data_IF_445838097777
#
_entry.id   IF_445838097777
#
_cell.length_a   1.000
_cell.length_b   1.000
_cell.length_c   1.000
_cell.angle_alpha   90.00
_cell.angle_beta   90.00
_cell.angle_gamma   90.00
#
_symmetry.space_group_name_H-M   'P 1'
#
loop_
_entity.id
_entity.type
_entity.pdbx_description
1 polymer ?
#
# COMPACT_ATOMS: atom_id res chain seq x y z
N UNK A 1 -0.02 6.89 9.34
CA UNK A 1 -1.42 6.13 9.90
C UNK A 1 -0.89 5.25 10.53
N UNK A 2 0.05 3.99 10.37
CA UNK A 2 0.85 3.17 11.03
C UNK A 2 0.79 3.29 12.57
N UNK A 3 0.92 4.09 12.61
CA UNK A 3 1.89 4.79 14.25
C UNK A 3 1.00 5.60 14.97
N UNK A 4 -0.31 5.64 14.54
CA UNK A 4 -1.64 6.07 15.15
C UNK A 4 -1.83 5.64 16.74
N UNK A 5 -1.29 3.71 16.40
CA UNK A 5 -1.40 2.89 17.59
C UNK A 5 0.23 2.43 18.31
N UNK A 6 1.31 3.66 17.82
CA UNK A 6 2.70 3.04 18.75
C UNK A 6 2.51 2.96 19.95
N UNK A 7 3.00 1.61 20.35
CA UNK A 7 3.00 1.53 22.09
C UNK A 7 1.88 1.10 22.53
N UNK A 8 0.34 0.91 22.12
CA UNK A 8 -0.79 0.61 22.48
C UNK A 8 -0.83 -0.96 22.04
N UNK A 9 -1.99 -1.30 23.19
CA UNK A 9 -2.72 -2.27 23.41
C UNK A 9 -4.18 -2.41 22.49
N UNK A 10 -4.25 -2.90 21.77
CA UNK A 10 -5.80 -2.54 20.45
C UNK A 10 -7.04 -3.96 21.57
N UNK A 11 -7.96 -3.75 21.60
CA UNK A 11 -9.10 -4.43 21.67
C UNK A 11 -9.05 -4.94 20.71
N UNK A 12 -8.98 -6.48 20.81
CA UNK A 12 -9.38 -7.41 19.78
C UNK A 12 -10.07 -7.88 19.18
N UNK A 13 -11.54 -7.31 19.50
CA UNK A 13 -12.66 -7.19 19.33
C UNK A 13 -12.92 -6.31 18.40
N UNK A 14 -12.51 -5.68 17.95
CA UNK A 14 -12.25 -4.08 17.56
C UNK A 14 -11.89 -4.52 15.91
N UNK A 15 -10.97 -5.39 16.04
CA UNK A 15 -10.49 -5.94 14.53
C UNK A 15 -11.31 -6.87 13.93
N UNK A 16 -10.95 -6.99 12.37
CA UNK A 16 -10.23 -6.25 11.65
C UNK A 16 -10.61 -4.43 12.07
N UNK A 17 -9.64 -3.39 11.72
CA UNK A 17 -9.79 -1.83 12.07
C UNK A 17 -9.40 -1.76 10.40
N UNK A 18 -9.96 -0.59 9.64
CA UNK A 18 -9.44 -0.01 8.58
C UNK A 18 -9.76 1.35 8.65
N UNK A 19 -8.76 1.93 7.81
CA UNK A 19 -8.48 3.61 8.29
C UNK A 19 -8.37 4.17 6.29
N UNK A 20 -8.52 5.08 6.01
CA UNK A 20 -8.20 6.25 4.99
C UNK A 20 -7.88 7.43 5.37
N UNK A 21 -6.38 7.62 4.84
CA UNK A 21 -5.98 9.13 5.19
C UNK A 21 -5.58 9.79 3.39
N UNK A 22 -5.87 10.46 3.08
CA UNK A 22 -5.69 11.74 1.94
C UNK A 22 -4.43 12.71 2.55
N UNK A 23 -3.22 12.62 1.99
CA UNK A 23 -2.27 13.87 2.23
C UNK A 23 -1.38 14.07 1.31
N UNK A 24 -0.61 15.22 1.35
CA UNK A 24 0.59 15.47 0.37
C UNK A 24 1.47 14.77 0.77
N UNK A 25 2.26 14.29 -0.48
CA UNK A 25 3.73 13.78 0.06
C UNK A 25 4.71 13.82 -1.09
N UNK A 26 6.24 14.12 -0.13
CA UNK A 26 7.27 14.83 -0.56
C UNK A 26 8.18 13.43 -0.66
N UNK A 27 8.79 13.82 -2.42
CA UNK A 27 10.31 12.61 -2.08
C UNK A 27 11.26 13.42 -2.66
N UNK A 28 12.54 13.68 -3.00
CA UNK A 28 13.40 13.97 -3.06
C UNK A 28 13.96 13.79 -4.54
N UNK A 29 13.45 12.55 -4.86
CA UNK A 29 13.74 11.41 -6.10
C UNK A 29 15.11 11.65 -6.83
N UNK A 30 15.86 11.39 -5.73
CA UNK A 30 17.41 11.26 -5.67
C UNK A 30 17.86 9.92 -6.17
N UNK A 31 18.77 9.67 -7.27
CA UNK A 31 18.96 8.76 -8.11
C UNK A 31 18.20 8.33 -8.80
N UNK A 32 16.82 8.54 -8.88
CA UNK A 32 15.92 8.50 -10.44
C UNK A 32 16.46 9.00 -11.57
N UNK A 33 16.82 8.25 -12.52
CA UNK A 33 17.39 8.88 -13.93
C UNK A 33 16.75 7.90 -15.10
N UNK A 34 16.58 8.98 -16.12
CA UNK A 34 15.71 7.85 -17.00
C UNK A 34 14.64 8.73 -17.42
N UNK A 35 13.92 7.60 -18.48
CA UNK A 35 13.04 8.26 -19.27
C UNK A 35 11.50 8.76 -18.36
N UNK A 36 11.51 8.16 -17.05
CA UNK A 36 10.53 8.62 -16.21
C UNK A 36 10.71 9.53 -15.05
N UNK A 37 11.62 10.53 -15.60
CA UNK A 37 12.63 11.53 -14.99
C UNK A 37 11.91 12.79 -15.58
N UNK A 38 10.92 12.47 -16.40
CA UNK A 38 10.59 14.00 -17.55
C UNK A 38 9.06 13.67 -17.98
N UNK A 39 8.85 14.48 -17.05
CA UNK A 39 6.80 14.62 -17.53
C UNK A 39 6.35 14.64 -16.12
N UNK A 40 5.04 13.80 -15.78
CA UNK A 40 4.39 14.38 -14.60
C UNK A 40 4.31 12.93 -13.62
N UNK A 41 4.79 12.09 -14.29
CA UNK A 41 4.95 10.35 -13.46
C UNK A 41 5.97 10.72 -11.93
N UNK A 42 7.32 11.10 -11.93
CA UNK A 42 7.86 11.43 -11.18
C UNK A 42 7.95 12.63 -10.90
N UNK A 43 7.30 13.22 -9.49
CA UNK A 43 7.06 14.17 -9.19
C UNK A 43 7.57 14.72 -7.65
N UNK A 44 8.12 15.74 -6.96
CA UNK A 44 8.69 15.87 -5.78
C UNK A 44 7.47 16.00 -4.56
N UNK A 45 6.75 16.35 -5.43
CA UNK A 45 5.28 16.64 -4.27
C UNK A 45 3.72 16.15 -4.96
N UNK A 46 3.42 15.11 -4.68
CA UNK A 46 2.12 14.30 -4.99
C UNK A 46 1.23 14.39 -3.87
N UNK A 47 -0.05 13.93 -4.44
CA UNK A 47 -1.00 13.67 -3.43
C UNK A 47 -1.38 12.10 -3.59
N UNK A 48 -1.71 11.48 -2.12
CA UNK A 48 -1.73 10.11 -1.95
C UNK A 48 -3.17 9.70 -1.12
N UNK A 49 -4.08 8.61 -1.31
CA UNK A 49 -4.75 8.09 -0.59
C UNK A 49 -4.06 7.31 0.78
N UNK A 50 -3.83 7.14 0.96
CA UNK A 50 -3.16 5.71 1.83
C UNK A 50 -4.64 4.61 2.92
N UNK A 51 -4.55 3.69 2.67
CA UNK A 51 -5.56 2.74 3.07
C UNK A 51 -4.58 1.99 4.13
N UNK A 52 -4.61 1.92 5.16
CA UNK A 52 -4.45 0.65 6.65
C UNK A 52 -4.77 0.37 7.09
N UNK A 53 -4.81 -1.27 7.47
CA UNK A 53 -5.81 -2.42 7.95
C UNK A 53 -4.76 -3.10 9.45
N UNK A 54 -5.22 -2.95 10.39
CA UNK A 54 -4.89 -3.99 11.38
C UNK A 54 -5.61 -4.97 11.61
N UNK A 55 -5.08 -6.07 11.68
CA UNK A 55 -5.49 -7.24 11.87
C UNK A 55 -5.53 -8.58 12.39
N UNK A 56 -6.05 -9.10 12.95
CA UNK A 56 -5.71 -10.34 13.62
C UNK A 56 -4.96 -11.08 12.40
N UNK A 57 -3.48 -11.93 12.71
CA UNK A 57 -2.67 -12.72 11.96
C UNK A 57 -3.00 -13.29 11.00
N UNK A 58 -3.80 -14.46 11.50
CA UNK A 58 -4.80 -15.51 10.86
C UNK A 58 -5.56 -14.76 9.86
N UNK A 59 -6.23 -13.35 9.40
CA UNK A 59 -6.69 -12.54 8.28
C UNK A 59 -6.04 -11.74 7.96
N UNK A 60 -4.83 -11.22 7.83
CA UNK A 60 -4.19 -10.54 7.45
C UNK A 60 -3.99 -11.02 5.88
N UNK A 61 -3.69 -12.01 5.23
CA UNK A 61 -3.83 -12.56 3.92
C UNK A 61 -5.31 -12.23 3.47
N UNK A 62 -6.44 -12.37 4.19
CA UNK A 62 -7.91 -12.20 3.17
C UNK A 62 -7.96 -10.95 3.21
N UNK A 63 -7.37 -9.94 4.43
CA UNK A 63 -7.71 -8.34 4.51
C UNK A 63 -6.80 -8.02 3.41
N UNK A 64 -5.53 -8.29 3.40
CA UNK A 64 -4.70 -7.81 1.78
C UNK A 64 -5.55 -7.89 0.72
N UNK A 65 -6.30 -9.02 0.49
CA UNK A 65 -7.29 -9.50 -1.15
C UNK A 65 -8.57 -8.51 -0.90
N UNK A 66 -8.73 -7.65 0.02
CA UNK A 66 -9.70 -7.13 0.43
C UNK A 66 -9.78 -5.77 0.07
N UNK A 67 -8.45 -5.18 0.96
CA UNK A 67 -7.41 -3.94 0.66
C UNK A 67 -7.31 -3.94 -0.67
N UNK A 68 -6.52 -4.34 -1.89
CA UNK A 68 -5.93 -4.81 -2.58
C UNK A 68 -7.65 -4.38 -3.96
N UNK A 69 -9.07 -4.82 -3.62
CA UNK A 69 -9.84 -4.98 -4.47
C UNK A 69 -10.19 -3.41 -4.17
N UNK A 70 -10.41 -2.61 -2.95
CA UNK A 70 -10.85 -1.51 -2.76
C UNK A 70 -10.25 -0.32 -3.37
N UNK A 71 -8.40 -0.69 -3.86
CA UNK A 71 -7.97 -0.18 -4.70
C UNK A 71 -8.04 -0.31 -5.93
N UNK A 72 -8.31 -1.19 -6.21
CA UNK A 72 -8.71 -1.47 -7.77
C UNK A 72 -9.92 -0.73 -8.13
N UNK A 73 -11.16 -0.89 -6.77
CA UNK A 73 -12.66 -0.23 -7.62
C UNK A 73 -12.56 1.09 -7.93
N UNK A 74 -11.58 2.07 -7.40
CA UNK A 74 -11.30 3.45 -7.43
C UNK A 74 -11.12 3.23 -9.14
N UNK A 75 -10.01 2.45 -9.48
CA UNK A 75 -10.01 2.46 -11.51
C UNK A 75 -10.98 2.09 -12.20
N UNK A 76 -11.63 0.93 -11.48
CA UNK A 76 -12.64 0.33 -12.53
C UNK A 76 -13.85 1.43 -12.57
N UNK A 77 -14.07 2.25 -11.49
CA UNK A 77 -14.74 3.65 -11.38
C UNK A 77 -14.46 5.30 -12.68
N UNK A 78 -13.31 4.89 -12.50
CA UNK A 78 -12.19 5.74 -13.21
C UNK A 78 -12.37 5.06 -15.23
N UNK A 79 -12.69 3.91 -15.27
CA UNK A 79 -12.60 3.45 -16.71
C UNK A 79 -11.41 3.14 -16.94
N UNK A 80 -10.46 2.96 -16.14
CA UNK A 80 -8.76 3.29 -16.73
C UNK A 80 -8.42 1.38 -16.56
N UNK A 81 -7.48 1.44 -17.59
CA UNK A 81 -7.33 -0.30 -18.07
C UNK A 81 -5.93 -0.47 -17.21
N UNK A 82 -6.16 -1.60 -16.50
CA UNK A 82 -5.08 -1.38 -15.55
C UNK A 82 -4.59 -3.07 -15.18
N UNK A 83 -3.70 -3.46 -14.15
CA UNK A 83 -3.48 -5.19 -13.87
C UNK A 83 -3.01 -5.04 -12.60
N UNK A 84 -3.34 -6.22 -11.48
CA UNK A 84 -2.75 -6.31 -10.74
C UNK A 84 -1.40 -7.50 -10.88
N UNK A 85 -0.12 -7.51 -10.53
CA UNK A 85 0.79 -8.06 -10.21
C UNK A 85 1.45 -8.21 -8.66
N UNK A 86 1.43 -9.31 -8.86
CA UNK A 86 1.92 -10.22 -7.54
C UNK A 86 3.96 -9.68 -7.65
N UNK A 87 4.46 -9.40 -6.72
CA UNK A 87 5.85 -9.01 -6.54
C UNK A 87 6.41 -10.27 -6.09
N UNK A 88 7.38 -10.48 -7.19
CA UNK A 88 8.63 -11.35 -6.36
C UNK A 88 9.33 -11.30 -5.67
N UNK A 89 10.09 -12.41 -4.88
CA UNK A 89 10.76 -12.02 -3.56
C UNK A 89 11.70 -11.07 -3.46
N UNK A 90 12.48 -11.28 -5.15
CA UNK A 90 13.42 -9.94 -5.66
C UNK A 90 13.34 -8.48 -5.35
N UNK A 91 11.55 -8.36 -5.40
CA UNK A 91 11.11 -6.90 -5.64
C UNK A 91 10.72 -6.75 -4.45
N UNK A 92 10.42 -7.38 -3.66
CA UNK A 92 9.46 -7.23 -2.52
C UNK A 92 10.71 -5.97 -1.54
N UNK A 93 9.96 -5.19 -0.43
CA UNK A 93 10.53 -4.64 0.26
C UNK A 93 10.88 -5.04 1.83
N UNK A 94 11.80 -4.85 2.39
CA UNK A 94 12.38 -5.90 3.42
C UNK A 94 11.30 -5.71 4.48
N UNK A 95 10.37 -5.07 4.51
CA UNK A 95 9.25 -5.45 5.38
C UNK A 95 8.19 -6.03 5.23
N UNK A 96 7.82 -6.49 3.68
CA UNK A 96 6.60 -6.94 3.22
C UNK A 96 7.23 -8.52 2.99
N UNK A 97 6.34 -9.44 3.47
CA UNK A 97 5.75 -11.09 3.45
C UNK A 97 5.16 -11.11 2.05
N UNK A 98 4.05 -10.56 1.05
CA UNK A 98 3.13 -10.31 0.15
C UNK A 98 3.10 -8.68 -0.50
N UNK A 99 3.21 -8.41 -1.65
CA UNK A 99 2.83 -7.02 -1.99
C UNK A 99 1.94 -7.67 -3.67
N UNK A 100 0.78 -7.01 -3.73
CA UNK A 100 0.54 -6.41 -5.34
C UNK A 100 1.00 -5.33 -5.55
N UNK A 101 1.21 -4.93 -6.39
CA UNK A 101 1.33 -3.41 -7.40
C UNK A 101 0.24 -3.59 -8.16
N UNK A 102 -0.37 -2.52 -7.95
CA UNK A 102 -1.75 -2.03 -9.41
C UNK A 102 -1.07 -1.38 -10.24
N UNK A 103 -1.28 -1.91 -11.52
CA UNK A 103 -0.47 -0.65 -12.58
C UNK A 103 -1.53 -0.25 -13.84
N UNK A 104 -1.41 1.09 -13.87
CA UNK A 104 -2.00 1.19 -15.15
C UNK A 104 -1.67 1.45 -16.74
N UNK A 105 -2.01 1.10 -17.63
CA UNK A 105 -1.92 1.21 -19.15
C UNK A 105 -1.47 2.97 -19.23
N UNK A 106 -0.34 3.08 -19.91
CA UNK A 106 -0.31 4.53 -20.24
C UNK A 106 0.13 4.38 -21.43
N UNK A 107 -0.49 4.75 -22.49
CA UNK A 107 -0.41 5.17 -24.08
C UNK A 107 0.73 5.95 -24.48
N UNK A 108 0.74 6.74 -23.59
CA UNK A 108 2.10 7.82 -23.85
C UNK A 108 3.18 6.89 -24.21
N UNK A 109 3.52 5.80 -23.05
CA UNK A 109 4.88 5.06 -22.82
C UNK A 109 4.26 4.06 -23.48
N UNK A 110 3.68 3.31 -23.79
CA UNK A 110 3.18 2.27 -24.41
C UNK A 110 3.28 1.06 -23.20
N UNK A 111 3.59 0.96 -22.09
CA UNK A 111 3.35 0.42 -20.79
C UNK A 111 2.63 0.45 -19.95
N UNK A 112 2.51 -0.61 -19.09
CA UNK A 112 1.78 -0.38 -17.86
C UNK A 112 2.67 0.57 -16.90
N UNK A 113 2.56 0.93 -15.88
CA UNK A 113 3.35 2.13 -14.90
C UNK A 113 2.42 1.83 -13.70
N UNK A 114 3.13 1.24 -12.19
CA UNK A 114 2.44 1.41 -11.17
C UNK A 114 2.20 3.00 -10.55
N UNK A 115 1.11 2.28 -10.15
CA UNK A 115 0.22 3.59 -9.33
C UNK A 115 0.09 3.55 -7.82
N UNK A 116 0.09 2.08 -7.45
CA UNK A 116 -0.30 1.70 -6.44
C UNK A 116 0.56 0.45 -5.59
N UNK A 117 0.46 0.53 -4.56
CA UNK A 117 1.12 -1.04 -3.98
C UNK A 117 0.28 -1.33 -2.60
N UNK A 118 -0.35 -2.54 -2.39
CA UNK A 118 -1.04 -3.11 -1.74
C UNK A 118 0.06 -4.15 -0.72
N UNK A 119 0.48 -3.76 0.50
CA UNK A 119 1.34 -4.85 1.05
C UNK A 119 0.73 -5.72 2.02
N UNK A 120 0.88 -6.77 2.62
CA UNK A 120 1.41 -7.31 3.28
C UNK A 120 2.26 -7.50 4.88
N UNK A 121 2.53 -6.96 6.31
CA UNK A 121 3.67 -6.88 6.61
C UNK A 121 4.09 -7.46 7.52
N UNK A 122 2.49 -8.73 8.08
CA UNK A 122 2.77 -9.82 8.88
C UNK A 122 2.79 -8.74 10.47
N UNK A 123 3.66 -9.01 11.23
CA UNK A 123 3.67 -8.42 12.78
C UNK A 123 5.10 -7.43 12.71
N UNK A 124 5.61 -7.43 10.98
CA UNK A 124 7.30 -6.93 11.09
C UNK A 124 6.53 -5.18 11.85
N UNK A 125 6.08 -4.55 11.19
CA UNK A 125 5.88 -3.16 11.41
C UNK A 125 5.10 -3.01 12.78
N UNK A 126 4.31 -4.08 13.25
CA UNK A 126 3.68 -3.89 14.50
C UNK A 126 4.37 -4.31 15.99
N UNK A 127 5.26 -4.96 15.17
CA UNK A 127 6.80 -5.25 16.46
C UNK A 127 7.18 -3.92 16.54
N UNK A 128 7.70 -3.71 15.31
CA UNK A 128 9.13 -2.18 15.40
C UNK A 128 7.94 -1.05 15.75
N UNK A 129 6.60 -0.89 16.22
CA UNK A 129 5.98 0.11 16.83
C UNK A 129 5.32 -0.07 18.44
N UNK A 130 5.66 -1.14 18.73
CA UNK A 130 5.21 -2.11 19.83
C UNK A 130 3.52 -1.72 19.82
N UNK A 131 3.12 -2.04 18.13
CA UNK A 131 1.79 -2.03 18.36
C UNK A 131 1.12 -3.81 18.74
N UNK A 132 0.36 -3.89 19.65
CA UNK A 132 -0.71 -5.37 20.20
C UNK A 132 -1.47 -5.52 20.31
N UNK A 133 -2.10 -6.20 20.61
CA UNK A 133 -4.01 -6.21 20.82
C UNK A 133 -3.95 -7.29 21.83
N UNK A 134 -4.82 -7.25 22.77
CA UNK A 134 -5.10 -8.23 23.71
C UNK A 134 -6.91 -8.87 23.59
N UNK A 135 -6.62 -9.72 23.24
CA UNK A 135 -7.87 -11.60 22.88
C UNK A 135 -8.59 -11.35 24.44
N UNK A 136 -10.17 -11.41 24.70
CA UNK A 136 -10.79 -11.14 25.65
C UNK A 136 -11.60 -12.50 25.86
#
# INVERSE_FOLDING_TARGET
MTNMYRGDIIDGSKLPMSFCAYSACFRGEAGSAGRDTRGLIRQHEFNKVELVKFTKPEESYAELEKLTHDAERVLQLLGLPYRVVVLSTGDLGFSSAKTYDIEVWMPSYGRYVEISSCSDFEDFQARRASIRYKEN
#
